data_IF_397669548062
#
_entry.id   IF_397669548062
#
_cell.length_a   1.000
_cell.length_b   1.000
_cell.length_c   1.000
_cell.angle_alpha   90.00
_cell.angle_beta   90.00
_cell.angle_gamma   90.00
#
_symmetry.space_group_name_H-M   'P 1'
#
loop_
_entity.id
_entity.type
_entity.pdbx_description
1 polymer ?
#
# COMPACT_ATOMS: atom_id res chain seq x y z
N UNK A 1 -4.61 3.32 -7.30
CA UNK A 1 -4.41 3.15 -5.89
C UNK A 1 -5.39 2.27 -5.24
N UNK A 2 -5.70 0.82 -5.65
CA UNK A 2 -6.55 0.04 -5.19
C UNK A 2 -6.30 -0.67 -3.92
N UNK A 3 -7.01 -0.70 -3.02
CA UNK A 3 -7.32 -1.76 -1.36
C UNK A 3 -7.56 -2.94 -1.69
N UNK A 4 -7.02 -3.92 -1.22
CA UNK A 4 -7.24 -5.27 -1.28
C UNK A 4 -9.25 -5.34 -0.81
N UNK A 5 -10.13 -5.94 -1.56
CA UNK A 5 -11.37 -5.73 -1.20
C UNK A 5 -11.53 -6.68 0.19
N UNK A 6 -12.40 -6.37 0.55
CA UNK A 6 -13.23 -7.25 2.36
C UNK A 6 -14.37 -8.25 1.41
N UNK A 7 -14.60 -9.30 2.63
CA UNK A 7 -15.46 -10.43 1.96
C UNK A 7 -16.45 -10.46 2.59
N UNK A 8 -18.03 -11.11 2.64
CA UNK A 8 -19.00 -11.35 3.42
C UNK A 8 -19.09 -10.23 4.70
N UNK A 9 -19.18 -8.91 4.04
CA UNK A 9 -19.24 -7.94 5.09
C UNK A 9 -18.04 -7.23 5.42
N UNK A 10 -17.12 -8.23 5.46
CA UNK A 10 -15.59 -7.40 5.93
C UNK A 10 -15.12 -6.19 5.28
N UNK A 11 -14.20 -5.53 5.79
CA UNK A 11 -14.08 -3.99 5.62
C UNK A 11 -12.64 -4.16 4.26
N UNK A 12 -12.18 -3.21 3.66
CA UNK A 12 -11.20 -3.61 2.71
C UNK A 12 -9.99 -3.38 3.42
N UNK A 13 -8.95 -3.67 3.42
CA UNK A 13 -7.39 -3.54 3.35
C UNK A 13 -7.63 -1.94 3.75
N UNK A 14 -6.03 -1.71 4.02
CA UNK A 14 -5.75 -0.27 3.53
C UNK A 14 -5.05 -0.38 2.37
N UNK A 15 -4.38 0.51 1.65
CA UNK A 15 -3.96 0.68 0.74
C UNK A 15 -2.64 0.87 0.52
N UNK A 16 -1.75 0.17 -0.25
CA UNK A 16 -0.34 0.03 -0.17
C UNK A 16 -0.03 1.97 -0.43
N UNK A 17 1.35 1.57 -0.08
CA UNK A 17 2.06 2.96 -0.13
C UNK A 17 4.18 3.02 -0.49
N UNK A 18 4.69 3.56 -1.11
CA UNK A 18 5.88 4.48 -1.42
C UNK A 18 6.55 4.93 -1.26
N UNK A 19 7.23 5.18 -0.73
CA UNK A 19 8.03 6.25 -0.08
C UNK A 19 9.77 6.14 -0.50
N UNK A 20 10.32 7.39 -0.84
CA UNK A 20 11.56 7.52 -1.63
C UNK A 20 12.10 8.74 0.06
N UNK A 21 13.33 8.18 0.52
CA UNK A 21 13.85 9.29 1.44
C UNK A 21 12.43 9.85 2.16
N UNK A 22 11.04 8.94 2.56
CA UNK A 22 10.03 9.97 3.44
C UNK A 22 8.98 10.30 2.35
N UNK A 23 9.49 10.90 0.99
CA UNK A 23 8.80 11.56 0.03
C UNK A 23 7.96 9.99 -0.50
N UNK A 24 6.44 10.82 -0.51
CA UNK A 24 5.19 9.94 -0.87
C UNK A 24 5.75 9.44 -3.02
N UNK A 25 5.66 8.56 -3.16
CA UNK A 25 5.68 8.03 -4.32
C UNK A 25 4.25 7.43 -5.29
N UNK A 26 3.72 7.90 -6.67
CA UNK A 26 2.58 7.31 -7.03
C UNK A 26 2.80 5.72 -7.21
N UNK A 27 1.58 5.42 -7.02
CA UNK A 27 1.39 4.09 -7.32
C UNK A 27 2.07 2.82 -8.19
N UNK A 28 2.44 3.56 -9.85
CA UNK A 28 3.11 3.19 -10.39
C UNK A 28 4.47 4.51 -11.06
N UNK A 29 5.86 4.12 -10.85
CA UNK A 29 7.10 5.65 -11.12
C UNK A 29 7.89 4.56 -11.60
N UNK A 30 8.90 5.30 -12.89
CA UNK A 30 10.22 5.02 -13.12
C UNK A 30 10.63 6.25 -12.50
N UNK A 31 11.72 5.70 -11.73
CA UNK A 31 12.87 7.01 -11.17
C UNK A 31 14.61 6.42 -10.70
N UNK A 32 15.13 7.45 -11.36
CA UNK A 32 16.70 7.58 -10.96
C UNK A 32 17.00 7.60 -9.07
N UNK A 33 17.67 6.66 -8.52
CA UNK A 33 17.80 6.76 -7.50
C UNK A 33 19.55 7.25 -7.76
N UNK A 34 19.96 7.55 -6.17
CA UNK A 34 21.38 8.11 -5.97
C UNK A 34 21.76 6.45 -4.87
N UNK A 35 22.98 6.10 -4.90
CA UNK A 35 23.45 5.23 -3.30
C UNK A 35 22.87 5.70 -1.87
N UNK A 36 22.42 5.06 -1.15
CA UNK A 36 22.32 4.88 0.25
C UNK A 36 20.96 6.14 -0.05
N UNK A 37 20.65 6.25 -0.78
CA UNK A 37 18.69 6.67 -1.02
C UNK A 37 18.05 4.93 -0.34
N UNK A 38 16.53 5.52 0.83
CA UNK A 38 15.90 4.54 1.06
C UNK A 38 14.86 4.28 0.65
N UNK A 39 14.38 3.53 -0.24
CA UNK A 39 13.11 3.12 -0.71
C UNK A 39 12.20 2.27 0.30
N UNK A 40 11.27 2.61 0.65
CA UNK A 40 9.94 2.23 2.05
C UNK A 40 8.76 1.82 0.47
N UNK A 41 8.88 -0.02 0.90
CA UNK A 41 7.31 -0.37 0.49
C UNK A 41 5.83 -0.22 1.37
N UNK A 42 5.72 0.36 1.44
CA UNK A 42 4.24 -0.37 2.59
C UNK A 42 3.32 -0.87 1.47
N UNK A 43 3.63 -2.83 1.74
CA UNK A 43 3.01 -3.92 1.25
C UNK A 43 1.05 -3.95 1.82
N UNK A 44 0.13 -3.51 1.27
CA UNK A 44 -1.00 -3.90 1.36
C UNK A 44 -1.68 -5.16 2.34
N UNK A 45 -2.33 -5.01 3.16
CA UNK A 45 -2.92 -5.88 4.21
C UNK A 45 -4.26 -6.27 3.21
N UNK A 46 -4.52 -7.78 3.01
CA UNK A 46 -5.62 -8.06 2.52
C UNK A 46 -7.02 -7.67 3.53
N UNK A 47 -8.11 -7.29 2.37
CA UNK A 47 -9.50 -7.07 2.90
C UNK A 47 -9.81 -8.26 4.72
N UNK A 48 -10.67 -7.79 5.26
CA UNK A 48 -11.61 -8.49 6.28
C UNK A 48 -12.38 -9.72 5.68
N UNK A 49 -12.89 -10.23 6.53
CA UNK A 49 -13.82 -11.28 6.25
C UNK A 49 -14.95 -11.45 7.35
N UNK A 50 -16.16 -11.76 7.04
CA UNK A 50 -17.36 -11.08 7.85
C UNK A 50 -17.85 -9.65 8.46
N UNK A 51 -18.84 -9.70 9.18
CA UNK A 51 -19.23 -8.54 9.52
C UNK A 51 -18.43 -8.05 11.29
N UNK A 52 -18.08 -7.01 11.31
CA UNK A 52 -18.03 -6.83 12.76
C UNK A 52 -19.23 -7.12 13.38
N UNK A 53 -19.92 -7.76 14.70
CA UNK A 53 -20.39 -7.87 15.49
C UNK A 53 -20.90 -6.63 16.26
#
# INVERSE_FOLDING_TARGET
VSAPWGLAGGDPGLSGMNYLDGQRLPDKIQLSVLPNQVLRIETPGGGGWGDKD
#
